data_IF_356139416557
#
_entry.id   IF_356139416557
#
_cell.length_a   1.000
_cell.length_b   1.000
_cell.length_c   1.000
_cell.angle_alpha   90.00
_cell.angle_beta   90.00
_cell.angle_gamma   90.00
#
_symmetry.space_group_name_H-M   'P 1'
#
loop_
_entity.id
_entity.type
_entity.pdbx_description
1 polymer ?
#
# COMPACT_ATOMS: atom_id res chain seq x y z
N UNK A 1 21.00 8.81 7.52
CA UNK A 1 21.52 7.77 6.79
C UNK A 1 20.23 6.91 6.19
N UNK A 2 20.51 7.01 4.77
CA UNK A 2 19.13 6.53 3.69
C UNK A 2 18.47 4.99 3.96
N UNK A 3 18.94 4.57 4.85
CA UNK A 3 18.51 2.63 6.03
C UNK A 3 18.67 2.75 7.22
N UNK A 4 18.69 3.87 8.07
CA UNK A 4 18.70 3.33 9.11
C UNK A 4 17.36 3.01 9.88
N UNK A 5 15.93 3.28 9.76
CA UNK A 5 15.18 2.81 9.99
C UNK A 5 15.09 1.14 9.58
N UNK A 6 15.71 0.90 8.28
CA UNK A 6 16.20 -0.65 8.23
C UNK A 6 17.16 -1.30 9.35
N UNK A 7 18.21 -0.73 9.29
CA UNK A 7 19.19 -1.04 10.48
C UNK A 7 18.12 -0.94 12.01
N UNK A 8 17.59 -0.20 12.49
CA UNK A 8 17.04 -0.17 13.38
C UNK A 8 16.02 -1.26 13.67
N UNK A 9 14.99 -1.59 13.10
CA UNK A 9 14.14 -2.70 12.47
C UNK A 9 14.89 -4.23 12.71
N UNK A 10 15.74 -4.36 11.64
CA UNK A 10 16.90 -5.50 12.36
C UNK A 10 17.32 -5.70 13.68
N UNK A 11 17.63 -4.63 14.18
CA UNK A 11 18.41 -4.68 15.46
C UNK A 11 17.26 -5.29 16.62
N UNK A 12 15.60 -4.13 16.23
CA UNK A 12 14.87 -4.79 17.52
C UNK A 12 14.60 -6.21 17.38
N UNK A 13 14.46 -6.91 15.61
CA UNK A 13 14.53 -8.78 15.89
C UNK A 13 15.50 -9.32 16.75
N UNK A 14 16.90 -8.96 16.71
CA UNK A 14 17.63 -9.39 17.61
C UNK A 14 18.15 -8.82 19.05
N UNK A 15 17.05 -8.03 19.83
CA UNK A 15 17.23 -7.98 21.31
C UNK A 15 16.69 -9.11 21.81
N UNK A 16 17.08 -9.64 23.25
CA UNK A 16 17.20 -10.56 23.71
C UNK A 16 16.92 -10.26 25.26
N UNK A 17 15.99 -10.45 26.06
CA UNK A 17 16.19 -10.16 27.40
C UNK A 17 17.19 -10.99 28.41
N UNK A 18 17.20 -12.32 27.75
CA UNK A 18 18.33 -12.97 27.72
C UNK A 18 19.88 -12.69 28.55
N UNK A 19 20.06 -11.67 27.22
CA UNK A 19 21.53 -10.88 27.31
C UNK A 19 21.65 -9.58 27.41
N UNK A 20 20.95 -9.16 27.85
CA UNK A 20 20.15 -7.48 28.40
C UNK A 20 19.55 -7.60 29.53
N UNK A 21 19.37 -6.87 30.46
CA UNK A 21 18.66 -6.67 31.40
C UNK A 21 17.42 -5.05 31.08
N UNK A 22 16.51 -5.84 31.74
CA UNK A 22 15.41 -4.91 31.45
C UNK A 22 15.53 -3.23 31.14
N UNK A 23 16.55 -2.80 32.44
CA UNK A 23 16.84 -1.47 31.94
C UNK A 23 17.43 -1.16 30.53
N UNK A 24 18.80 -1.93 30.48
CA UNK A 24 19.13 -1.60 29.34
C UNK A 24 18.32 -1.39 28.16
N UNK A 25 17.50 -2.46 27.80
CA UNK A 25 16.43 -2.43 26.64
C UNK A 25 15.76 -0.67 26.74
N UNK A 26 15.23 -0.79 28.22
CA UNK A 26 14.37 0.97 28.34
C UNK A 26 15.27 2.12 27.76
N UNK A 27 16.52 1.69 28.73
CA UNK A 27 17.62 2.59 28.10
C UNK A 27 17.74 3.24 26.34
N UNK A 28 18.05 1.76 25.94
CA UNK A 28 18.32 1.85 24.40
C UNK A 28 16.88 1.98 23.68
N UNK A 29 16.14 1.98 23.81
CA UNK A 29 14.28 2.25 23.51
C UNK A 29 14.09 3.69 24.01
N UNK A 30 14.96 4.95 24.47
CA UNK A 30 14.89 6.04 24.98
C UNK A 30 15.55 6.43 24.09
N UNK A 31 16.57 6.47 23.27
CA UNK A 31 17.52 7.05 22.15
C UNK A 31 16.70 6.55 20.70
N UNK A 32 16.15 5.20 20.55
CA UNK A 32 15.64 4.42 19.29
C UNK A 32 14.14 4.25 19.97
N UNK A 33 13.43 5.01 19.57
CA UNK A 33 12.18 4.49 19.70
C UNK A 33 11.64 3.50 18.85
N UNK A 34 10.69 2.63 19.48
CA UNK A 34 10.68 1.11 18.74
C UNK A 34 9.25 1.03 17.62
N UNK A 35 10.05 0.93 16.39
CA UNK A 35 9.80 1.15 15.03
C UNK A 35 8.81 -0.09 14.33
N UNK A 36 8.69 -1.03 15.02
CA UNK A 36 8.09 -2.94 14.98
C UNK A 36 7.22 -3.09 15.87
N UNK A 37 6.76 -3.75 15.52
CA UNK A 37 5.74 -4.51 16.77
C UNK A 37 6.78 -5.48 17.56
N UNK A 38 7.71 -5.62 16.77
CA UNK A 38 8.56 -6.82 17.84
C UNK A 38 9.46 -5.98 18.98
N UNK A 39 9.69 -4.47 18.53
CA UNK A 39 10.60 -3.83 19.76
C UNK A 39 9.28 -3.46 20.49
N UNK A 40 8.13 -2.91 20.21
CA UNK A 40 7.43 -2.64 21.06
C UNK A 40 6.82 -4.10 22.18
N UNK A 41 6.62 -4.89 21.86
CA UNK A 41 6.54 -5.70 22.65
C UNK A 41 7.65 -6.31 23.70
N UNK A 42 9.30 -6.20 23.04
CA UNK A 42 9.94 -6.18 23.75
C UNK A 42 10.74 -5.15 24.77
N UNK A 43 9.97 -3.77 24.74
CA UNK A 43 9.79 -3.03 25.40
C UNK A 43 8.98 -2.87 26.63
N UNK A 44 7.69 -3.48 26.09
CA UNK A 44 6.66 -3.81 27.09
C UNK A 44 7.16 -4.64 27.92
N UNK A 45 7.82 -5.79 27.26
CA UNK A 45 7.64 -6.83 28.06
C UNK A 45 8.88 -6.41 29.07
N UNK A 46 10.20 -5.58 29.23
CA UNK A 46 10.99 -5.14 29.64
C UNK A 46 9.99 -4.16 31.23
N UNK A 47 9.28 -3.35 30.77
CA UNK A 47 8.21 -2.85 31.23
C UNK A 47 7.66 -3.55 32.44
N UNK A 48 7.20 -4.80 31.59
CA UNK A 48 6.93 -5.41 32.59
C UNK A 48 7.08 -6.55 33.38
N UNK A 49 8.36 -6.75 33.02
CA UNK A 49 9.44 -7.39 34.22
C UNK A 49 9.86 -6.30 35.69
N UNK A 50 10.19 -5.26 34.94
CA UNK A 50 10.29 -4.11 36.31
C UNK A 50 8.46 -3.70 37.22
N UNK A 51 7.36 -4.64 36.90
CA UNK A 51 6.34 -4.12 37.63
C UNK A 51 6.08 -2.87 37.09
N UNK A 52 6.20 -2.43 36.22
CA UNK A 52 5.82 -1.08 35.55
C UNK A 52 4.35 -1.67 34.72
N UNK A 53 3.45 -1.63 34.80
CA UNK A 53 2.32 -1.78 34.00
C UNK A 53 1.40 -0.99 33.37
N UNK A 54 1.54 -0.04 34.01
CA UNK A 54 1.12 1.08 33.33
C UNK A 54 1.92 1.83 31.79
N UNK A 55 3.32 1.73 31.80
CA UNK A 55 3.78 1.74 30.47
C UNK A 55 3.73 0.66 29.74
N UNK A 56 4.11 -0.53 30.47
CA UNK A 56 3.91 -2.28 29.92
C UNK A 56 2.50 -1.64 28.93
N UNK A 57 1.67 -2.12 29.70
CA UNK A 57 -0.02 -2.64 29.10
C UNK A 57 -0.22 -2.00 27.00
N UNK A 58 0.27 -0.53 26.77
CA UNK A 58 -0.07 -0.46 25.91
C UNK A 58 0.76 -0.59 24.95
N UNK A 59 1.93 -0.68 24.87
CA UNK A 59 2.94 -1.65 24.29
C UNK A 59 2.89 -2.73 24.07
N UNK A 60 2.36 -3.69 24.76
CA UNK A 60 2.43 -5.14 24.64
C UNK A 60 1.56 -5.22 23.93
N UNK A 61 -0.19 -4.38 24.21
CA UNK A 61 -1.08 -4.95 23.08
C UNK A 61 -0.56 -4.73 21.34
N UNK A 62 -0.22 -3.36 21.83
CA UNK A 62 0.19 -2.89 20.13
C UNK A 62 1.59 -3.44 19.40
N UNK A 63 2.41 -4.19 20.51
CA UNK A 63 3.18 -4.68 19.99
C UNK A 63 2.51 -6.41 19.87
N UNK A 64 2.16 -6.64 20.08
CA UNK A 64 1.03 -8.50 20.02
C UNK A 64 0.55 -8.41 18.81
N UNK A 65 -0.47 -6.97 18.52
CA UNK A 65 -1.09 -7.02 16.78
C UNK A 65 0.04 -7.51 15.74
N UNK A 66 1.07 -6.87 15.90
CA UNK A 66 1.86 -6.70 14.54
C UNK A 66 3.54 -6.97 14.42
N UNK A 67 3.75 -7.80 15.99
CA UNK A 67 5.44 -8.05 16.11
C UNK A 67 4.99 -9.60 15.36
N UNK A 68 6.02 -10.27 14.54
CA UNK A 68 6.79 -11.32 14.43
C UNK A 68 6.97 -11.77 15.10
N UNK A 69 6.57 -13.41 15.50
CA UNK A 69 6.26 -14.47 16.14
C UNK A 69 6.73 -15.54 16.08
N UNK A 70 7.66 -16.19 16.54
CA UNK A 70 7.90 -17.61 16.25
C UNK A 70 6.97 -18.72 16.90
N UNK A 71 6.57 -19.73 16.36
CA UNK A 71 5.70 -20.36 16.89
C UNK A 71 6.10 -20.53 18.70
N UNK A 72 7.12 -20.62 18.96
CA UNK A 72 7.26 -20.78 20.34
C UNK A 72 6.86 -18.92 21.13
N UNK A 73 7.32 -18.37 20.62
CA UNK A 73 7.75 -16.75 21.17
C UNK A 73 6.20 -16.24 21.31
N UNK A 74 5.18 -17.21 20.32
CA UNK A 74 3.56 -16.75 20.47
C UNK A 74 3.48 -17.54 21.65
N UNK A 75 3.69 -18.61 21.92
CA UNK A 75 3.00 -19.23 23.00
C UNK A 75 3.48 -18.65 24.76
N UNK A 76 4.97 -18.05 24.57
CA UNK A 76 5.28 -18.13 25.80
C UNK A 76 5.02 -16.26 25.93
N UNK A 77 4.97 -15.29 24.64
CA UNK A 77 4.03 -13.81 25.33
C UNK A 77 2.78 -13.78 25.63
N UNK A 78 2.26 -15.20 24.83
CA UNK A 78 0.56 -15.32 25.42
C UNK A 78 0.37 -15.61 26.80
N UNK A 79 1.34 -16.77 26.95
CA UNK A 79 1.32 -17.20 28.45
C UNK A 79 1.79 -15.97 29.51
N UNK A 80 2.91 -15.12 29.31
CA UNK A 80 3.26 -14.18 30.10
C UNK A 80 2.31 -13.02 30.66
N UNK A 81 1.45 -12.79 29.21
CA UNK A 81 1.10 -11.64 29.07
C UNK A 81 -0.73 -11.75 28.99
N UNK A 82 -0.95 -12.93 29.98
CA UNK A 82 -2.09 -13.24 29.76
C UNK A 82 -3.29 -12.27 30.43
N UNK A 83 -2.42 -11.60 31.78
CA UNK A 83 -3.07 -10.90 32.45
C UNK A 83 -3.59 -9.43 31.85
N UNK A 84 -3.10 -9.16 30.21
CA UNK A 84 -3.01 -7.98 29.87
C UNK A 84 -4.43 -8.24 28.45
N UNK A 85 -3.45 -9.36 28.12
CA UNK A 85 -3.95 -9.68 26.70
C UNK A 85 -5.25 -10.18 26.63
N UNK A 86 -6.12 -9.75 26.05
CA UNK A 86 -8.18 -10.15 26.24
C UNK A 86 -8.43 -11.16 24.50
N UNK A 87 -9.13 -11.49 24.47
CA UNK A 87 -9.55 -11.85 23.32
C UNK A 87 -9.99 -10.92 21.94
N UNK A 88 -10.10 -9.34 22.09
CA UNK A 88 -10.21 -8.75 21.80
C UNK A 88 -8.74 -8.00 20.65
N UNK A 89 -7.67 -8.28 21.50
CA UNK A 89 -6.01 -8.11 21.37
C UNK A 89 -5.53 -9.25 19.84
N UNK A 90 -6.50 -10.51 20.62
CA UNK A 90 -6.36 -11.69 19.67
C UNK A 90 -6.84 -11.93 18.33
N UNK A 91 -8.11 -10.86 18.46
CA UNK A 91 -9.16 -10.72 16.97
C UNK A 91 -8.07 -10.06 16.12
N UNK A 92 -7.71 -8.47 16.56
CA UNK A 92 -7.36 -7.72 16.45
C UNK A 92 -5.69 -8.54 15.44
N UNK A 93 -4.85 -8.95 16.13
CA UNK A 93 -3.92 -9.58 15.52
C UNK A 93 -3.85 -10.56 14.27
N UNK A 94 -5.40 -11.78 14.35
CA UNK A 94 -5.92 -12.36 13.88
C UNK A 94 -5.89 -11.29 12.00
N UNK A 95 -7.13 -10.49 12.48
CA UNK A 95 -6.54 -9.21 11.11
C UNK A 95 -5.44 -8.56 10.79
N UNK A 96 -4.87 -8.32 11.46
CA UNK A 96 -3.40 -7.88 11.28
C UNK A 96 -2.86 -9.02 10.11
N UNK A 97 -2.91 -10.08 10.60
CA UNK A 97 -1.93 -11.43 10.20
C UNK A 97 -2.77 -11.63 8.87
N UNK A 98 -4.29 -11.58 8.81
CA UNK A 98 -4.83 -11.98 7.50
C UNK A 98 -4.92 -10.61 6.79
N UNK A 99 -4.48 -9.66 6.63
CA UNK A 99 -4.27 -8.22 5.91
C UNK A 99 -3.18 -8.61 4.90
N UNK A 100 -1.94 -8.98 5.96
CA UNK A 100 -0.63 -9.12 5.90
C UNK A 100 -0.43 -10.61 5.07
N UNK A 101 -1.39 -11.36 4.72
CA UNK A 101 -1.27 -12.82 4.52
C UNK A 101 -0.14 -13.69 4.55
N UNK A 102 -0.51 -13.68 6.16
CA UNK A 102 1.12 -14.48 6.78
C UNK A 102 0.23 -15.73 7.23
N UNK A 103 0.04 -16.53 6.34
CA UNK A 103 -1.02 -17.80 6.23
C UNK A 103 -0.95 -18.82 7.51
N UNK A 104 0.38 -19.14 7.73
CA UNK A 104 0.54 -19.77 8.99
C UNK A 104 0.82 -19.05 10.60
N UNK A 105 1.08 -17.98 10.16
CA UNK A 105 0.98 -17.00 11.66
C UNK A 105 -0.50 -17.40 11.85
N UNK A 106 -1.61 -17.14 10.90
CA UNK A 106 -3.14 -16.90 11.13
C UNK A 106 -3.68 -18.10 11.48
N UNK A 107 -2.73 -19.17 10.64
CA UNK A 107 -3.26 -20.87 10.93
C UNK A 107 -3.31 -20.52 12.84
N UNK A 108 -1.94 -20.35 13.12
CA UNK A 108 -1.62 -20.95 14.55
C UNK A 108 -2.43 -19.84 15.77
N UNK A 109 -3.06 -18.65 15.19
CA UNK A 109 -3.86 -17.59 15.90
C UNK A 109 -5.34 -18.11 16.02
N UNK A 110 -6.08 -19.23 14.85
CA UNK A 110 -7.21 -19.58 15.06
C UNK A 110 -7.61 -19.71 16.24
N UNK A 111 -6.78 -21.03 17.14
CA UNK A 111 -7.15 -21.65 18.27
C UNK A 111 -7.91 -20.94 19.38
N UNK A 112 -7.07 -19.60 19.66
CA UNK A 112 -7.36 -18.04 20.29
C UNK A 112 -8.40 -17.22 20.49
N UNK A 113 -8.99 -17.64 19.20
CA UNK A 113 -10.26 -17.00 18.73
C UNK A 113 -11.74 -17.36 19.47
N UNK A 114 -12.83 -16.29 19.68
CA UNK A 114 -13.96 -16.96 19.75
C UNK A 114 -14.22 -17.54 18.45
N UNK A 115 -15.63 -18.62 19.01
CA UNK A 115 -16.17 -19.46 17.60
C UNK A 115 -16.30 -18.73 16.41
N UNK A 116 -17.26 -17.78 16.51
CA UNK A 116 -17.54 -16.44 15.86
C UNK A 116 -16.58 -16.05 14.25
N UNK A 117 -15.52 -15.61 15.67
CA UNK A 117 -14.10 -14.77 14.69
C UNK A 117 -13.31 -16.03 14.23
N UNK A 118 -13.10 -17.00 15.04
CA UNK A 118 -12.53 -18.79 14.44
C UNK A 118 -13.12 -18.53 12.72
N UNK A 119 -14.29 -18.92 12.62
CA UNK A 119 -14.91 -19.26 11.31
C UNK A 119 -14.60 -18.21 10.28
N UNK A 120 -14.71 -16.76 10.53
CA UNK A 120 -14.61 -15.74 9.87
C UNK A 120 -13.08 -15.72 9.30
N UNK A 121 -11.78 -15.77 10.11
CA UNK A 121 -10.37 -15.84 9.59
C UNK A 121 -9.75 -16.88 9.49
N UNK A 122 -10.41 -18.56 9.69
CA UNK A 122 -10.53 -19.30 8.98
C UNK A 122 -10.99 -19.77 7.19
N UNK A 123 -11.80 -19.07 7.06
CA UNK A 123 -12.00 -18.91 5.85
C UNK A 123 -11.42 -17.59 4.93
N UNK A 124 -10.83 -16.56 5.66
CA UNK A 124 -10.03 -15.96 5.26
C UNK A 124 -8.50 -16.59 5.20
N UNK A 125 -8.49 -17.23 5.79
CA UNK A 125 -6.77 -18.19 5.45
C UNK A 125 -7.02 -19.03 4.79
N UNK A 126 -8.20 -19.80 4.43
CA UNK A 126 -8.20 -20.94 3.04
C UNK A 126 -8.62 -19.99 1.85
N UNK A 127 -8.68 -19.09 2.30
CA UNK A 127 -9.00 -18.20 0.62
C UNK A 127 -7.45 -17.37 0.31
N UNK A 128 -6.44 -17.46 1.52
CA UNK A 128 -5.31 -17.10 0.95
C UNK A 128 -4.42 -18.10 0.54
N UNK A 129 -4.50 -19.42 0.21
CA UNK A 129 -4.68 -20.78 -0.35
C UNK A 129 -4.92 -21.55 -1.85
N UNK A 130 -4.15 -22.33 -2.43
CA UNK A 130 -5.15 -22.65 -3.43
C UNK A 130 -5.65 -24.42 -2.88
N UNK A 131 -5.84 -24.11 -1.90
CA UNK A 131 -6.06 -25.17 -0.62
C UNK A 131 -7.88 -25.75 -1.48
N UNK A 132 -8.66 -26.87 -1.36
CA UNK A 132 -10.01 -26.89 -1.67
C UNK A 132 -11.07 -26.80 -0.56
N UNK A 133 -12.11 -26.51 -0.29
CA UNK A 133 -13.07 -26.46 0.95
C UNK A 133 -13.39 -24.94 0.81
N UNK A 134 -12.95 -23.79 -0.02
CA UNK A 134 -13.23 -22.54 0.53
C UNK A 134 -14.83 -21.92 0.40
N UNK A 135 -16.14 -23.11 -0.43
CA UNK A 135 -17.37 -22.73 0.23
C UNK A 135 -18.03 -23.13 1.09
N UNK A 136 -17.11 -23.81 1.47
CA UNK A 136 -17.78 -24.67 2.74
C UNK A 136 -17.26 -23.70 3.99
N UNK A 137 -15.73 -23.47 3.97
CA UNK A 137 -15.63 -22.39 4.96
C UNK A 137 -16.10 -21.12 4.92
N UNK A 138 -16.52 -20.91 3.42
CA UNK A 138 -17.70 -19.07 3.62
C UNK A 138 -19.14 -19.92 4.59
N UNK A 139 -19.18 -20.72 4.00
CA UNK A 139 -21.06 -21.23 4.40
C UNK A 139 -21.11 -21.23 5.96
N UNK A 140 -19.53 -21.26 6.57
CA UNK A 140 -19.49 -21.58 7.88
C UNK A 140 -19.20 -19.98 9.03
N UNK A 141 -19.16 -19.21 7.76
CA UNK A 141 -18.77 -17.64 8.75
C UNK A 141 -20.30 -17.29 8.62
N UNK A 142 -20.69 -17.10 9.89
CA UNK A 142 -21.66 -16.07 10.81
C UNK A 142 -22.11 -15.10 9.95
N UNK A 143 -23.71 -15.09 9.44
CA UNK A 143 -24.01 -13.95 8.66
C UNK A 143 -24.04 -12.66 8.89
N UNK A 144 -23.59 -12.34 9.82
CA UNK A 144 -22.81 -10.74 10.33
C UNK A 144 -21.58 -10.29 9.87
N UNK A 145 -20.66 -11.55 9.93
CA UNK A 145 -19.71 -11.01 9.30
C UNK A 145 -19.92 -11.63 7.60
N UNK A 146 -20.39 -11.81 6.87
CA UNK A 146 -20.87 -12.45 5.52
C UNK A 146 -19.91 -11.18 4.61
N UNK A 147 -20.19 -9.94 5.10
CA UNK A 147 -20.07 -8.43 4.31
C UNK A 147 -18.71 -8.25 5.13
N UNK A 148 -18.07 -9.05 5.96
CA UNK A 148 -16.48 -8.52 6.71
C UNK A 148 -15.87 -8.09 5.13
N UNK A 149 -15.32 -6.77 5.15
CA UNK A 149 -14.51 -6.04 4.21
C UNK A 149 -13.21 -6.82 3.83
N UNK A 150 -12.39 -7.44 5.10
CA UNK A 150 -11.16 -8.75 4.52
C UNK A 150 -11.76 -9.81 4.26
N UNK A 151 -13.01 -10.30 4.18
CA UNK A 151 -13.15 -11.56 3.80
C UNK A 151 -13.84 -11.09 2.09
N UNK A 152 -14.72 -10.04 1.96
CA UNK A 152 -14.97 -9.73 0.86
C UNK A 152 -13.28 -9.20 -0.23
N UNK A 153 -12.31 -8.74 0.21
CA UNK A 153 -10.96 -8.76 0.14
C UNK A 153 -10.67 -10.00 -1.00
N UNK A 154 -10.23 -10.93 0.15
CA UNK A 154 -9.88 -12.18 -0.10
C UNK A 154 -10.74 -13.09 -0.76
N UNK A 155 -11.88 -12.83 -1.11
CA UNK A 155 -12.64 -13.28 -2.16
C UNK A 155 -12.12 -12.41 -3.52
N UNK A 156 -12.55 -11.72 -3.12
CA UNK A 156 -11.91 -11.02 -5.00
C UNK A 156 -10.76 -10.94 -5.13
N UNK A 157 -9.83 -11.25 -4.42
CA UNK A 157 -8.43 -11.74 -4.62
C UNK A 157 -8.35 -13.02 -5.19
N UNK A 158 -9.03 -14.31 -4.61
CA UNK A 158 -9.09 -15.63 -4.60
C UNK A 158 -9.95 -16.11 -6.28
N UNK A 159 -11.35 -15.29 -6.33
CA UNK A 159 -11.91 -15.08 -7.50
C UNK A 159 -10.75 -14.94 -8.63
N UNK A 160 -10.25 -13.15 -8.57
CA UNK A 160 -9.25 -12.71 -9.48
C UNK A 160 -7.93 -13.80 -10.01
N UNK A 161 -7.78 -14.43 -9.24
CA UNK A 161 -6.72 -15.43 -9.14
C UNK A 161 -6.99 -16.68 -10.35
N UNK A 162 -8.06 -16.67 -10.07
CA UNK A 162 -8.91 -17.81 -10.35
C UNK A 162 -9.27 -17.66 -12.01
N UNK A 163 -9.27 -16.44 -12.35
CA UNK A 163 -9.56 -16.33 -13.04
C UNK A 163 -11.05 -15.89 -13.48
N UNK A 164 -11.58 -15.91 -12.32
CA UNK A 164 -13.31 -15.66 -12.56
C UNK A 164 -13.57 -14.14 -12.59
N UNK A 165 -13.27 -13.89 -13.69
CA UNK A 165 -14.14 -12.44 -13.70
C UNK A 165 -14.91 -11.68 -13.49
N UNK A 166 -16.26 -12.54 -14.02
CA UNK A 166 -17.44 -11.90 -13.81
C UNK A 166 -17.93 -11.55 -12.46
N UNK A 167 -17.71 -12.48 -11.18
CA UNK A 167 -17.78 -12.25 -10.17
C UNK A 167 -16.97 -11.89 -9.60
N UNK A 168 -15.84 -11.26 -9.75
CA UNK A 168 -14.74 -10.48 -9.31
C UNK A 168 -15.37 -9.19 -9.46
N UNK A 169 -15.82 -8.75 -10.76
CA UNK A 169 -16.85 -7.59 -11.14
C UNK A 169 -17.77 -7.47 -10.15
N UNK A 170 -18.44 -8.25 -10.14
CA UNK A 170 -19.63 -8.11 -8.86
C UNK A 170 -19.26 -8.03 -7.37
N UNK A 171 -18.20 -8.52 -7.19
CA UNK A 171 -17.44 -7.85 -5.39
C UNK A 171 -16.90 -6.35 -5.65
N UNK A 172 -16.11 -5.95 -6.66
CA UNK A 172 -15.99 -4.78 -6.72
C UNK A 172 -16.98 -3.38 -6.69
N UNK A 173 -18.46 -4.01 -7.74
CA UNK A 173 -19.24 -3.57 -7.83
C UNK A 173 -20.14 -3.04 -6.26
N UNK A 174 -20.53 -4.45 -5.60
CA UNK A 174 -20.75 -4.47 -4.52
C UNK A 174 -20.13 -3.54 -3.85
N UNK A 175 -18.71 -3.08 -3.66
CA UNK A 175 -17.92 -2.32 -2.50
C UNK A 175 -17.75 -0.84 -3.20
N UNK A 176 -18.26 -0.48 -4.32
CA UNK A 176 -17.78 0.40 -5.28
C UNK A 176 -18.04 2.13 -4.55
N UNK A 177 -19.13 2.10 -3.66
CA UNK A 177 -19.41 3.05 -3.13
C UNK A 177 -19.08 3.19 -1.33
N UNK A 178 -18.12 2.54 -0.98
CA UNK A 178 -17.37 2.21 0.07
C UNK A 178 -16.30 3.55 -0.04
N UNK A 179 -15.79 4.32 0.57
CA UNK A 179 -15.21 5.22 1.27
C UNK A 179 -13.72 4.67 1.67
N UNK A 180 -12.27 4.96 1.50
CA UNK A 180 -11.29 4.44 1.35
C UNK A 180 -10.90 4.03 2.89
N UNK A 181 -11.69 4.82 3.85
CA UNK A 181 -11.57 4.09 4.99
C UNK A 181 -12.15 2.44 5.51
N UNK A 182 -13.77 2.84 4.75
CA UNK A 182 -14.13 1.66 4.96
C UNK A 182 -13.98 0.15 4.15
N UNK A 183 -13.09 0.46 3.28
CA UNK A 183 -12.07 -0.30 2.74
C UNK A 183 -11.12 -1.41 3.55
N UNK A 184 -10.21 0.14 4.49
CA UNK A 184 -9.19 -0.74 5.48
C UNK A 184 -8.08 -0.67 4.70
N UNK A 185 -8.02 -1.30 3.89
CA UNK A 185 -6.62 -1.29 2.83
C UNK A 185 -6.83 -1.02 1.31
N UNK A 186 -7.55 -0.16 1.02
CA UNK A 186 -8.07 0.45 -0.39
C UNK A 186 -6.44 0.15 -1.61
N UNK A 187 -5.24 0.76 -0.59
CA UNK A 187 -4.09 -0.01 -1.85
C UNK A 187 -4.24 -1.40 -2.30
N UNK A 188 -4.57 -2.09 -1.27
CA UNK A 188 -4.71 -3.53 -1.77
C UNK A 188 -5.77 -3.85 -2.53
N UNK A 189 -6.78 -3.02 -2.62
CA UNK A 189 -8.14 -3.51 -3.36
C UNK A 189 -8.06 -2.66 -5.04
N UNK A 190 -6.93 -1.70 -5.03
CA UNK A 190 -6.60 -0.87 -6.31
C UNK A 190 -5.43 -2.04 -7.04
N UNK A 191 -4.75 -2.78 -5.84
CA UNK A 191 -3.84 -3.92 -6.80
C UNK A 191 -4.86 -4.75 -8.00
N UNK A 192 -6.50 -5.04 -6.95
CA UNK A 192 -6.88 -5.81 -8.01
C UNK A 192 -7.30 -5.34 -9.08
N UNK A 193 -7.99 -4.53 -8.59
CA UNK A 193 -8.68 -3.28 -9.79
C UNK A 193 -7.72 -3.13 -10.59
N UNK A 194 -6.91 -2.90 -10.59
CA UNK A 194 -5.53 -2.73 -11.90
C UNK A 194 -5.49 -4.05 -12.71
N UNK A 195 -5.24 -5.26 -11.79
CA UNK A 195 -5.39 -6.84 -12.37
C UNK A 195 -6.44 -6.73 -13.48
N UNK A 196 -7.33 -6.29 -13.00
CA UNK A 196 -8.68 -6.84 -13.51
C UNK A 196 -8.87 -5.83 -14.71
N UNK A 197 -8.29 -4.47 -14.52
CA UNK A 197 -8.66 -3.62 -15.46
C UNK A 197 -7.75 -3.77 -16.66
N UNK A 198 -6.47 -4.40 -16.62
CA UNK A 198 -5.39 -4.74 -17.47
C UNK A 198 -6.21 -5.63 -18.32
N UNK A 199 -6.27 -6.84 -17.42
CA UNK A 199 -7.50 -7.79 -18.19
C UNK A 199 -8.60 -7.52 -18.79
N UNK A 200 -9.32 -6.24 -18.50
CA UNK A 200 -10.46 -5.70 -19.40
C UNK A 200 -10.26 -5.42 -20.82
N UNK A 201 -9.04 -4.87 -21.03
CA UNK A 201 -8.68 -3.81 -21.95
C UNK A 201 -8.36 -5.11 -23.09
N UNK A 202 -7.71 -5.67 -22.58
CA UNK A 202 -7.02 -6.85 -23.55
C UNK A 202 -7.90 -7.67 -23.92
N UNK A 203 -9.20 -7.71 -23.07
CA UNK A 203 -10.72 -8.58 -23.26
C UNK A 203 -11.64 -7.44 -24.65
N UNK A 204 -10.98 -6.03 -25.12
CA UNK A 204 -11.86 -4.89 -25.19
C UNK A 204 -13.34 -4.58 -24.73
N UNK A 205 -12.82 -4.89 -23.34
CA UNK A 205 -14.41 -4.51 -22.63
C UNK A 205 -14.01 -2.94 -21.80
N UNK A 206 -13.79 -1.78 -22.71
CA UNK A 206 -13.12 -0.74 -22.27
C UNK A 206 -13.96 -0.05 -21.53
N UNK A 207 -15.82 -0.01 -21.55
CA UNK A 207 -16.72 0.34 -20.51
C UNK A 207 -16.21 -0.42 -19.32
N UNK A 208 -16.44 -1.46 -19.22
CA UNK A 208 -15.93 -1.72 -18.26
C UNK A 208 -14.42 -1.40 -17.83
N UNK A 209 -13.69 -1.64 -18.01
CA UNK A 209 -12.18 -1.18 -17.50
C UNK A 209 -12.07 0.25 -17.00
N UNK A 210 -12.77 1.35 -17.56
CA UNK A 210 -13.04 2.40 -17.01
C UNK A 210 -13.74 2.53 -15.42
N UNK A 211 -14.97 1.95 -15.80
CA UNK A 211 -15.97 2.03 -14.58
C UNK A 211 -15.12 1.67 -13.43
N UNK A 212 -14.36 -0.14 -13.54
CA UNK A 212 -13.87 -0.51 -12.39
C UNK A 212 -12.23 0.60 -12.14
N UNK A 213 -11.36 0.92 -13.04
CA UNK A 213 -10.41 2.15 -12.87
C UNK A 213 -10.85 3.41 -12.30
N UNK A 214 -12.50 3.41 -12.14
CA UNK A 214 -12.64 4.85 -11.80
C UNK A 214 -13.13 5.13 -10.23
N UNK A 215 -13.85 3.92 -10.42
CA UNK A 215 -14.37 3.72 -8.98
C UNK A 215 -13.11 3.03 -7.70
N UNK A 216 -12.08 3.71 -7.75
CA UNK A 216 -11.28 3.36 -6.93
C UNK A 216 -11.55 3.53 -5.38
N UNK A 217 -12.07 4.47 -5.06
CA UNK A 217 -12.32 5.37 -3.58
C UNK A 217 -10.49 5.65 -2.57
N UNK A 218 -9.83 5.97 -3.41
CA UNK A 218 -8.78 6.34 -3.03
C UNK A 218 -8.07 7.95 -2.58
N UNK A 219 -7.76 8.50 -2.03
CA UNK A 219 -8.17 10.32 -2.38
C UNK A 219 -6.32 10.56 -2.65
N UNK A 220 -5.03 9.55 -1.85
CA UNK A 220 -3.73 10.44 -2.25
C UNK A 220 -2.83 9.11 -2.40
N UNK A 221 -1.59 9.38 -2.32
CA UNK A 221 -0.29 8.40 -2.91
C UNK A 221 -0.27 7.69 -3.89
N UNK A 222 0.75 6.76 -4.14
CA UNK A 222 1.35 6.33 -5.42
C UNK A 222 -0.14 5.71 -5.82
N UNK A 223 -0.51 5.15 -5.07
CA UNK A 223 -1.91 3.99 -5.85
C UNK A 223 -3.34 4.74 -6.28
N UNK A 224 -3.56 6.40 -5.70
CA UNK A 224 -4.70 7.10 -6.58
C UNK A 224 -3.76 7.73 -7.38
N UNK A 225 -2.38 8.36 -7.72
CA UNK A 225 -1.55 8.75 -8.86
C UNK A 225 -2.17 7.85 -9.89
N UNK A 226 -1.40 5.90 -10.00
CA UNK A 226 -1.70 5.26 -10.88
C UNK A 226 -3.48 4.89 -11.60
N UNK A 227 -4.36 4.91 -10.40
CA UNK A 227 -5.58 4.75 -10.64
C UNK A 227 -6.09 5.80 -11.18
N UNK A 228 -5.88 6.94 -11.12
CA UNK A 228 -6.61 8.57 -11.80
C UNK A 228 -5.96 8.70 -13.18
N UNK A 229 -4.47 8.00 -13.63
CA UNK A 229 -4.01 8.10 -14.91
C UNK A 229 -4.13 6.99 -15.58
N UNK A 230 -4.47 5.53 -15.13
CA UNK A 230 -5.37 4.62 -15.89
C UNK A 230 -6.41 4.91 -15.93
N UNK A 231 -7.31 5.53 -15.72
CA UNK A 231 -8.83 5.88 -16.28
C UNK A 231 -8.90 6.82 -16.81
N UNK A 232 -7.92 7.82 -17.34
CA UNK A 232 -7.86 9.36 -17.77
C UNK A 232 -7.33 8.31 -19.07
N UNK A 233 -5.98 7.60 -19.34
CA UNK A 233 -5.71 6.97 -20.69
C UNK A 233 -6.80 5.84 -21.12
N UNK A 234 -7.47 5.27 -20.13
CA UNK A 234 -8.72 4.40 -20.70
C UNK A 234 -9.82 5.59 -21.57
N UNK A 235 -10.06 6.31 -20.70
CA UNK A 235 -11.17 7.50 -21.08
C UNK A 235 -10.65 8.19 -22.81
N UNK A 236 -8.95 8.68 -22.86
CA UNK A 236 -8.52 9.20 -23.82
C UNK A 236 -8.60 8.05 -25.01
N UNK A 237 -7.50 6.77 -25.19
CA UNK A 237 -7.15 6.45 -26.08
C UNK A 237 -8.66 5.43 -25.97
N UNK A 238 -9.38 5.12 -25.15
CA UNK A 238 -10.60 3.47 -25.67
C UNK A 238 -12.06 4.34 -26.11
N UNK A 239 -12.02 4.98 -25.08
CA UNK A 239 -14.03 5.90 -24.90
C UNK A 239 -13.76 6.89 -25.81
N UNK A 240 -12.63 7.25 -25.95
CA UNK A 240 -12.36 9.07 -26.90
C UNK A 240 -13.10 10.20 -25.84
N UNK A 241 -13.38 9.92 -24.86
CA UNK A 241 -14.03 10.80 -24.17
C UNK A 241 -13.06 11.70 -23.67
N UNK A 242 -12.71 12.90 -23.69
CA UNK A 242 -11.67 14.05 -23.61
C UNK A 242 -11.85 14.52 -22.48
N UNK A 243 -13.26 14.76 -22.00
CA UNK A 243 -13.76 15.26 -20.42
C UNK A 243 -13.27 14.51 -19.23
N UNK A 244 -13.91 13.02 -19.71
CA UNK A 244 -13.19 12.42 -18.38
C UNK A 244 -11.72 12.16 -18.04
N UNK A 245 -10.68 11.78 -19.71
CA UNK A 245 -9.31 11.93 -19.85
C UNK A 245 -9.05 13.23 -18.85
N UNK A 246 -9.34 14.50 -19.55
CA UNK A 246 -9.18 15.70 -18.53
C UNK A 246 -9.25 15.65 -17.09
N UNK A 247 -10.14 15.47 -16.85
CA UNK A 247 -10.46 15.52 -15.14
C UNK A 247 -9.37 14.50 -14.42
N UNK A 248 -9.27 13.37 -15.28
CA UNK A 248 -8.91 12.26 -14.52
C UNK A 248 -7.10 12.66 -14.29
N UNK A 249 -6.53 13.41 -15.70
CA UNK A 249 -5.69 13.45 -15.91
C UNK A 249 -5.06 14.95 -15.07
N UNK A 250 -6.02 15.69 -14.19
CA UNK A 250 -5.80 16.85 -13.34
C UNK A 250 -5.78 16.43 -12.50
N UNK A 251 -6.50 15.58 -11.75
CA UNK A 251 -6.37 14.53 -10.57
C UNK A 251 -4.83 14.28 -9.85
N UNK A 252 -4.78 13.39 -10.83
CA UNK A 252 -3.37 12.87 -11.36
C UNK A 252 -2.09 13.89 -11.08
N UNK A 253 -2.35 14.97 -12.43
CA UNK A 253 -1.06 15.67 -12.54
C UNK A 253 -0.71 16.58 -10.91
N UNK A 254 -2.20 16.68 -10.61
CA UNK A 254 -1.86 18.16 -9.02
C UNK A 254 -1.94 17.48 -7.61
N UNK A 255 -2.06 15.90 -8.09
CA UNK A 255 -1.43 14.79 -6.36
C UNK A 255 0.11 14.11 -7.13
N UNK A 256 1.24 14.30 -7.93
CA UNK A 256 2.20 14.13 -8.32
C UNK A 256 3.74 15.03 -8.18
N UNK A 257 4.58 14.94 -7.39
CA UNK A 257 5.68 15.86 -7.41
C UNK A 257 6.78 15.92 -8.09
N UNK A 258 7.13 14.15 -8.64
CA UNK A 258 8.23 14.02 -9.23
C UNK A 258 8.18 13.86 -10.72
N UNK A 259 9.11 14.57 -11.38
CA UNK A 259 9.55 15.02 -12.88
C UNK A 259 9.08 13.94 -13.77
N UNK A 260 9.42 12.99 -13.58
CA UNK A 260 8.69 11.70 -14.10
C UNK A 260 7.16 11.30 -14.48
N UNK A 261 6.55 11.64 -13.18
CA UNK A 261 5.00 11.74 -13.07
C UNK A 261 4.56 13.25 -13.92
N UNK A 262 5.27 14.09 -13.79
CA UNK A 262 4.74 15.43 -13.91
C UNK A 262 4.43 15.42 -15.29
N UNK A 263 5.64 14.88 -16.12
CA UNK A 263 6.18 14.91 -17.12
C UNK A 263 5.13 14.12 -17.89
N UNK A 264 4.88 12.85 -17.77
CA UNK A 264 3.61 12.29 -17.91
C UNK A 264 2.31 12.59 -17.91
N UNK A 265 2.13 13.40 -16.94
CA UNK A 265 1.00 14.18 -16.56
C UNK A 265 0.25 15.19 -17.90
N UNK A 266 1.64 15.93 -18.03
CA UNK A 266 1.62 17.32 -18.81
C UNK A 266 1.39 16.55 -20.28
N UNK A 267 2.34 15.72 -20.58
CA UNK A 267 1.80 14.99 -21.86
C UNK A 267 0.29 14.71 -22.47
N UNK A 268 -0.05 13.91 -21.70
CA UNK A 268 -1.32 13.27 -21.93
C UNK A 268 -2.82 14.50 -21.25
N UNK A 269 -2.54 15.45 -20.78
CA UNK A 269 -3.12 16.56 -20.18
C UNK A 269 -2.97 17.56 -21.99
N UNK A 270 -1.87 17.73 -22.37
CA UNK A 270 -1.49 18.30 -23.47
C UNK A 270 -2.22 17.77 -24.50
N UNK A 271 -2.38 16.22 -25.01
CA UNK A 271 -2.54 15.43 -25.95
C UNK A 271 -4.47 15.49 -25.85
N UNK A 272 -5.05 15.49 -24.66
CA UNK A 272 -6.29 15.54 -23.97
C UNK A 272 -7.20 17.25 -24.80
N UNK A 273 -6.24 17.75 -24.31
CA UNK A 273 -7.02 19.16 -24.92
C UNK A 273 -6.29 19.58 -26.14
N UNK A 274 -5.69 18.66 -27.09
CA UNK A 274 -5.03 18.76 -28.20
C UNK A 274 -6.55 18.37 -29.27
N UNK A 275 -7.08 16.76 -28.92
CA UNK A 275 -8.01 16.64 -29.23
C UNK A 275 -9.68 16.98 -28.89
N UNK A 276 -9.49 18.00 -28.09
CA UNK A 276 -10.76 19.07 -27.64
C UNK A 276 -10.41 20.31 -28.93
N UNK A 277 -9.19 20.53 -29.76
CA UNK A 277 -9.56 21.62 -30.29
C UNK A 277 -8.87 22.91 -29.17
N UNK A 278 -8.64 22.68 -27.92
CA UNK A 278 -8.05 23.77 -27.13
C UNK A 278 -6.90 23.95 -27.55
N UNK A 279 -5.77 24.33 -28.32
CA UNK A 279 -4.56 24.15 -28.44
C UNK A 279 -3.65 25.20 -27.61
N UNK A 280 -4.67 26.06 -27.28
CA UNK A 280 -4.32 27.24 -26.28
C UNK A 280 -3.27 25.87 -24.81
N UNK A 281 -4.36 25.51 -23.98
CA UNK A 281 -4.03 24.53 -23.17
C UNK A 281 -3.12 23.51 -23.56
N UNK A 282 -3.55 22.96 -24.54
CA UNK A 282 -2.47 21.97 -24.61
C UNK A 282 -0.88 22.37 -25.01
N UNK A 283 -0.49 23.42 -25.49
CA UNK A 283 0.54 24.14 -25.79
C UNK A 283 1.10 24.40 -24.45
N UNK A 284 0.04 24.72 -23.28
CA UNK A 284 0.72 25.21 -21.68
C UNK A 284 1.59 24.05 -21.12
N UNK A 285 0.42 22.62 -21.36
CA UNK A 285 0.78 21.76 -20.64
C UNK A 285 2.32 20.81 -21.69
N UNK A 286 2.21 20.85 -22.78
CA UNK A 286 3.46 20.65 -23.34
C UNK A 286 4.74 21.03 -22.68
N UNK A 287 4.70 23.16 -22.85
CA UNK A 287 5.52 23.40 -22.42
C UNK A 287 6.22 22.96 -20.81
N UNK A 288 5.18 22.84 -20.19
CA UNK A 288 5.19 22.47 -18.50
C UNK A 288 5.77 21.53 -18.90
N UNK A 289 5.26 20.20 -19.53
CA UNK A 289 5.98 19.11 -19.46
C UNK A 289 7.35 18.81 -19.85
N UNK A 290 7.72 20.10 -21.07
CA UNK A 290 9.43 19.77 -21.75
C UNK A 290 10.35 20.35 -20.98
N UNK A 291 10.41 21.27 -19.41
CA UNK A 291 10.72 20.86 -18.50
C UNK A 291 11.94 20.15 -18.22
N UNK A 292 10.66 18.96 -18.27
CA UNK A 292 11.52 17.50 -17.62
C UNK A 292 12.41 16.60 -18.85
N UNK A 293 13.32 17.47 -19.67
CA UNK A 293 14.01 16.68 -20.53
C UNK A 293 14.18 15.25 -20.49
N UNK A 294 15.13 14.90 -18.96
CA UNK A 294 15.83 13.69 -18.62
C UNK A 294 14.61 13.13 -18.89
N UNK A 295 13.44 12.81 -18.71
CA UNK A 295 12.24 11.72 -18.98
C UNK A 295 11.90 11.49 -20.22
N UNK A 296 11.38 10.26 -20.27
CA UNK A 296 10.49 10.32 -21.73
C UNK A 296 9.29 11.43 -22.36
N UNK A 297 8.56 10.94 -21.34
CA UNK A 297 7.41 12.34 -21.43
C UNK A 297 7.43 13.60 -21.19
N UNK A 298 8.80 14.38 -21.17
CA UNK A 298 9.60 15.53 -20.87
C UNK A 298 9.68 15.59 -22.63
N UNK A 299 10.86 14.80 -23.01
CA UNK A 299 11.34 14.45 -24.53
C UNK A 299 10.04 14.50 -25.70
N UNK A 300 8.65 13.42 -25.07
CA UNK A 300 7.71 14.07 -25.90
C UNK A 300 6.86 15.34 -26.03
N UNK A 301 6.58 15.94 -24.57
CA UNK A 301 6.10 17.11 -24.25
C UNK A 301 6.89 18.14 -25.61
N UNK A 302 8.49 18.10 -25.20
CA UNK A 302 9.41 18.65 -26.30
C UNK A 302 8.75 18.54 -27.83
N UNK A 303 8.92 17.53 -28.04
CA UNK A 303 8.58 17.38 -29.57
C UNK A 303 7.63 17.84 -30.18
N UNK A 304 6.30 17.95 -29.25
CA UNK A 304 5.13 18.16 -29.91
C UNK A 304 5.23 19.99 -29.93
N UNK A 305 5.77 20.61 -29.54
CA UNK A 305 6.12 22.01 -29.04
C UNK A 305 7.08 22.46 -30.37
N UNK A 306 8.54 21.40 -30.50
CA UNK A 306 9.52 21.67 -31.40
C UNK A 306 9.38 20.74 -32.67
N UNK A 307 8.65 20.67 -33.46
CA UNK A 307 8.68 19.76 -34.76
C UNK A 307 10.32 19.93 -35.52
N UNK A 308 10.67 18.91 -35.05
CA UNK A 308 11.95 18.52 -35.95
C UNK A 308 13.16 19.49 -35.31
N UNK A 309 12.91 19.66 -34.07
CA UNK A 309 13.54 20.22 -33.58
C UNK A 309 14.78 19.37 -32.73
N UNK A 310 16.42 19.33 -32.17
CA UNK A 310 16.73 18.57 -31.70
C UNK A 310 16.48 19.64 -29.97
N UNK A 311 16.97 18.32 -28.93
CA UNK A 311 17.28 19.14 -27.61
C UNK A 311 18.45 18.63 -27.43
N UNK A 312 19.34 19.32 -26.71
CA UNK A 312 20.39 19.85 -25.47
C UNK A 312 19.76 19.48 -24.56
N UNK A 313 20.65 18.58 -23.84
CA UNK A 313 20.79 18.45 -22.25
C UNK A 313 21.31 19.49 -21.75
N UNK A 314 21.39 20.83 -20.77
CA UNK A 314 22.53 21.22 -20.53
C UNK A 314 23.24 20.37 -19.62
N UNK A 315 24.55 20.49 -20.06
CA UNK A 315 25.43 20.04 -19.43
C UNK A 315 25.89 20.98 -17.96
N UNK A 316 25.39 21.68 -18.27
CA UNK A 316 25.88 22.56 -17.15
C UNK A 316 25.15 22.95 -15.85
N UNK A 317 25.04 21.96 -15.22
CA UNK A 317 24.85 21.84 -13.52
C UNK A 317 26.12 21.85 -13.19
N UNK A 318 26.56 23.74 -13.13
CA UNK A 318 27.40 23.81 -12.69
C UNK A 318 27.52 23.71 -11.41
N UNK A 319 28.14 22.55 -10.68
CA UNK A 319 27.93 22.58 -9.06
C UNK A 319 29.16 23.72 -8.70
N UNK A 320 28.62 24.73 -7.99
CA UNK A 320 29.60 25.62 -7.26
C UNK A 320 30.80 25.21 -7.05
N UNK A 321 32.26 25.71 -6.99
CA UNK A 321 33.14 25.23 -6.48
C UNK A 321 33.13 25.09 -4.69
N UNK A 322 32.41 26.00 -4.73
CA UNK A 322 32.40 25.77 -3.23
C UNK A 322 31.38 24.25 -2.62
N UNK A 323 30.07 23.93 -3.68
CA UNK A 323 29.84 22.37 -3.18
C UNK A 323 30.13 21.55 -3.34
N UNK A 324 31.34 21.91 -4.28
CA UNK A 324 32.46 20.45 -4.51
C UNK A 324 33.25 20.20 -3.06
N UNK A 325 33.51 21.38 -2.76
CA UNK A 325 33.93 21.62 -1.72
C UNK A 325 33.73 21.35 -0.20
N UNK A 326 32.22 21.59 -0.32
CA UNK A 326 31.48 20.85 0.77
C UNK A 326 31.09 19.43 0.71
N UNK A 327 30.85 19.01 -0.35
CA UNK A 327 30.49 17.58 -0.32
C UNK A 327 31.55 16.79 -0.12
N UNK A 328 32.76 17.40 -0.85
CA UNK A 328 34.29 16.14 -0.65
C UNK A 328 34.90 16.13 0.94
N UNK A 329 33.88 17.19 2.01
CA UNK A 329 34.00 16.80 3.05
C UNK A 329 33.22 16.27 3.82
N UNK A 330 32.05 15.53 3.37
CA UNK A 330 31.06 14.90 3.89
C UNK A 330 31.77 13.36 3.93
N UNK A 331 31.81 13.19 5.26
CA UNK A 331 32.64 11.77 6.35
C UNK A 331 31.55 10.36 5.45
N UNK A 332 30.37 10.41 4.32
CA UNK A 332 29.91 9.53 3.63
C UNK A 332 30.43 9.67 2.39
N UNK A 333 31.17 10.05 1.69
CA UNK A 333 32.17 10.67 0.27
C UNK A 333 33.47 9.95 0.62
N UNK A 334 34.17 10.01 1.93
CA UNK A 334 35.59 9.74 2.09
C UNK A 334 35.46 8.32 2.53
#
# INVERSE_FOLDING_TARGET
FPRIGRLQYLAEQKIYLKNSSPKNIIRWFEEFPPVSGTGKLKLGEAYFDLKDINNAKQLIKEGWVNADLSKSSLRFYRKKFKSILDGEDHIKRADYLAWNRKYWDLKRMLVYLPSDFKALYNARQILMSNSYGVDNAIAKVPDRFKRDIGLEYDRLKWRNRRGRLESSLQILYDNSNRTEEELVRADLWWKQRESIVRGLIYKKRYKTAYKVASEHSLSSGPEFAEAEWLAGWIAHSFLKSQEYAINHFLNFYDNVSYPISLGRGAYWLGKSYQETGNKKKAEEYFKEGSKFLTTYYGQLCFKEINYGGEFTLDEDAIFSKDYEKEFSKNKLVR
#
